data_IF_902743598525
#
_entry.id   IF_902743598525
#
_cell.length_a   1.000
_cell.length_b   1.000
_cell.length_c   1.000
_cell.angle_alpha   90.00
_cell.angle_beta   90.00
_cell.angle_gamma   90.00
#
_symmetry.space_group_name_H-M   'P 1'
#
loop_
_entity.id
_entity.type
_entity.pdbx_description
1 polymer ?
#
# COMPACT_ATOMS: atom_id res chain seq x y z
N UNK A 1 -8.91 -32.30 0.37
CA UNK A 1 -9.61 -30.99 0.99
C UNK A 1 -9.91 -30.23 -0.50
N UNK A 2 -11.02 -30.06 -0.34
CA UNK A 2 -12.16 -29.45 -1.44
C UNK A 2 -12.06 -27.75 -0.71
N UNK A 3 -11.69 -26.98 -1.64
CA UNK A 3 -11.57 -25.47 -1.26
C UNK A 3 -13.12 -24.97 -1.23
N UNK A 4 -13.48 -24.38 -0.15
CA UNK A 4 -14.82 -23.95 0.18
C UNK A 4 -15.41 -23.40 -0.95
N UNK A 5 -16.85 -23.36 -1.52
CA UNK A 5 -17.15 -22.71 -3.08
C UNK A 5 -17.15 -20.86 -2.56
N UNK A 6 -17.01 -20.58 -1.37
CA UNK A 6 -17.02 -19.20 -1.29
C UNK A 6 -15.68 -18.73 -1.20
N UNK A 7 -14.52 -19.47 -0.27
CA UNK A 7 -13.27 -19.26 -0.87
C UNK A 7 -12.57 -19.13 -2.21
N UNK A 8 -13.60 -19.91 -3.07
CA UNK A 8 -13.33 -20.02 -4.47
C UNK A 8 -13.77 -18.29 -5.05
N UNK A 9 -15.01 -18.28 -5.03
CA UNK A 9 -15.25 -17.08 -4.90
C UNK A 9 -14.51 -15.94 -4.55
N UNK A 10 -14.10 -15.71 -3.40
CA UNK A 10 -12.65 -14.75 -3.01
C UNK A 10 -11.76 -14.42 -3.75
N UNK A 11 -11.10 -15.73 -4.09
CA UNK A 11 -9.70 -15.97 -4.98
C UNK A 11 -10.21 -15.44 -6.22
N UNK A 12 -11.51 -15.63 -7.01
CA UNK A 12 -11.21 -15.11 -8.30
C UNK A 12 -11.69 -13.88 -8.34
N UNK A 13 -12.35 -13.27 -7.52
CA UNK A 13 -12.59 -11.75 -6.77
C UNK A 13 -11.00 -10.73 -6.63
N UNK A 14 -10.23 -11.21 -6.00
CA UNK A 14 -9.11 -10.97 -5.87
C UNK A 14 -7.94 -11.54 -6.97
N UNK A 15 -8.24 -12.55 -7.73
CA UNK A 15 -7.42 -12.09 -9.39
C UNK A 15 -8.05 -11.21 -9.98
N UNK A 16 -9.23 -11.22 -9.99
CA UNK A 16 -9.99 -10.25 -11.09
C UNK A 16 -10.03 -8.08 -10.94
N UNK A 17 -9.66 -8.17 -9.32
CA UNK A 17 -9.12 -7.09 -8.85
C UNK A 17 -7.70 -7.01 -9.56
N UNK A 18 -6.83 -7.85 -9.13
CA UNK A 18 -5.63 -7.51 -9.47
C UNK A 18 -5.03 -7.79 -10.58
N UNK A 19 -5.67 -7.97 -11.81
CA UNK A 19 -5.58 -7.87 -13.58
C UNK A 19 -6.63 -6.35 -13.67
N UNK A 20 -7.07 -5.96 -12.96
CA UNK A 20 -7.85 -4.54 -13.47
C UNK A 20 -6.89 -3.19 -12.24
N UNK A 21 -6.72 -3.28 -11.15
CA UNK A 21 -5.22 -2.95 -10.60
C UNK A 21 -4.09 -2.19 -11.30
N UNK A 22 -3.65 -4.25 -11.94
CA UNK A 22 -2.39 -4.45 -12.68
C UNK A 22 -2.59 -3.15 -13.98
N UNK A 23 -3.72 -3.75 -14.38
CA UNK A 23 -4.45 -2.78 -15.91
C UNK A 23 -4.01 -1.12 -15.99
N UNK A 24 -4.37 -0.98 -14.57
CA UNK A 24 -4.86 0.61 -14.22
C UNK A 24 -3.68 1.27 -14.72
N UNK A 25 -2.50 0.88 -14.23
CA UNK A 25 -0.93 1.43 -14.16
C UNK A 25 -0.70 1.51 -15.74
N UNK A 26 -1.01 0.66 -16.51
CA UNK A 26 -0.65 0.52 -18.17
C UNK A 26 -1.50 1.72 -18.94
N UNK A 27 -2.91 1.00 -18.67
CA UNK A 27 -3.65 2.28 -19.36
C UNK A 27 -3.58 3.63 -19.08
N UNK A 28 -3.38 4.18 -17.77
CA UNK A 28 -2.84 5.35 -17.18
C UNK A 28 -1.43 5.96 -17.95
N UNK A 29 -0.62 5.32 -18.00
CA UNK A 29 1.07 5.35 -18.96
C UNK A 29 0.82 5.77 -20.09
N UNK A 30 -0.25 4.78 -21.00
CA UNK A 30 -0.36 5.20 -22.36
C UNK A 30 -1.00 6.33 -22.61
N UNK A 31 -2.18 6.69 -21.66
CA UNK A 31 -3.13 8.03 -21.37
C UNK A 31 -2.26 9.10 -20.77
N UNK A 32 -1.04 9.34 -20.76
CA UNK A 32 -0.54 10.35 -20.51
C UNK A 32 1.00 10.94 -21.32
N UNK A 33 0.09 12.26 -21.82
CA UNK A 33 1.19 12.98 -23.08
C UNK A 33 1.04 14.29 -22.69
N UNK A 34 2.07 14.61 -21.48
CA UNK A 34 2.37 15.97 -20.99
C UNK A 34 0.97 15.86 -19.78
N UNK A 35 1.56 17.75 -19.07
CA UNK A 35 0.22 18.26 -18.31
C UNK A 35 -0.72 18.21 -18.46
N UNK A 36 -1.71 17.71 -19.52
CA UNK A 36 -2.57 17.73 -19.65
C UNK A 36 -3.84 16.27 -19.62
N UNK A 37 -3.14 15.55 -18.62
CA UNK A 37 -3.54 14.12 -18.03
C UNK A 37 -5.03 14.33 -17.60
N UNK A 38 -5.46 15.09 -17.00
CA UNK A 38 -7.02 15.15 -16.74
C UNK A 38 -7.76 15.36 -17.97
N UNK A 39 -7.59 15.77 -19.47
CA UNK A 39 -8.31 15.72 -20.43
C UNK A 39 -8.35 14.39 -21.07
N UNK A 40 -7.68 13.61 -21.13
CA UNK A 40 -6.87 12.25 -21.55
C UNK A 40 -8.08 11.07 -21.34
N UNK A 41 -9.27 10.55 -22.07
CA UNK A 41 -9.89 9.93 -21.86
C UNK A 41 -9.38 8.29 -21.17
N UNK A 42 -8.14 8.25 -21.74
CA UNK A 42 -7.71 7.01 -21.56
C UNK A 42 -6.80 6.88 -19.82
N UNK A 43 -6.56 8.39 -19.57
CA UNK A 43 -6.51 8.29 -18.24
C UNK A 43 -7.28 8.09 -16.89
N UNK A 44 -8.49 8.41 -17.45
CA UNK A 44 -9.99 8.78 -16.70
C UNK A 44 -10.41 6.98 -16.89
N UNK A 45 -10.19 6.10 -17.97
CA UNK A 45 -10.62 4.89 -18.50
C UNK A 45 -9.31 4.06 -17.16
N UNK A 46 -7.91 4.54 -16.84
CA UNK A 46 -7.48 3.89 -15.98
C UNK A 46 -7.98 4.09 -14.69
N UNK A 47 -7.93 5.49 -14.20
CA UNK A 47 -9.26 5.35 -12.89
C UNK A 47 -10.05 4.56 -12.09
N UNK A 48 -11.41 4.84 -13.29
CA UNK A 48 -12.64 3.72 -13.28
C UNK A 48 -11.62 1.90 -13.03
N UNK A 49 -10.87 2.00 -13.73
CA UNK A 49 -10.52 0.44 -13.42
C UNK A 49 -9.76 0.25 -12.01
N UNK A 50 -9.02 1.13 -12.00
CA UNK A 50 -8.53 1.05 -10.77
C UNK A 50 -9.54 1.03 -9.44
N UNK A 51 -10.69 1.72 -9.73
CA UNK A 51 -11.44 1.79 -8.87
C UNK A 51 -12.49 0.38 -8.68
N UNK A 52 -13.15 -0.05 -10.13
CA UNK A 52 -13.22 -1.26 -10.24
C UNK A 52 -12.79 -2.47 -9.58
N UNK A 53 -11.00 -2.53 -9.47
CA UNK A 53 -10.38 -3.03 -9.39
C UNK A 53 -10.64 -3.04 -7.33
N UNK A 54 -10.31 -1.73 -6.75
CA UNK A 54 -10.82 -1.57 -5.40
C UNK A 54 -11.73 -2.05 -5.05
N UNK A 55 -12.73 -2.00 -5.63
CA UNK A 55 -14.09 -2.74 -4.97
C UNK A 55 -14.21 -4.03 -5.30
N UNK A 56 -13.67 -4.84 -6.13
CA UNK A 56 -13.74 -6.53 -6.39
C UNK A 56 -12.84 -6.56 -5.32
N UNK A 57 -11.79 -6.11 -4.79
CA UNK A 57 -10.65 -6.33 -3.69
C UNK A 57 -11.50 -6.47 -2.32
N UNK A 58 -12.15 -5.58 -2.21
CA UNK A 58 -13.06 -5.37 -0.85
C UNK A 58 -14.14 -6.41 -0.91
N UNK A 59 -14.23 -6.97 -2.24
CA UNK A 59 -15.63 -7.70 -2.12
C UNK A 59 -14.85 -9.33 -1.70
N UNK A 60 -13.85 -9.46 -2.33
CA UNK A 60 -13.11 -10.74 -2.25
C UNK A 60 -12.83 -10.43 -0.78
N UNK A 61 -12.29 -9.72 0.29
CA UNK A 61 -12.21 -9.79 1.78
C UNK A 61 -13.34 -10.30 2.44
N UNK A 62 -14.46 -10.28 1.50
CA UNK A 62 -16.15 -10.71 2.36
C UNK A 62 -15.96 -11.72 2.42
N UNK A 63 -15.37 -12.83 1.24
CA UNK A 63 -15.52 -14.68 0.79
C UNK A 63 -14.42 -14.73 0.98
N UNK A 64 -13.23 -14.51 0.83
CA UNK A 64 -12.02 -14.99 1.55
C UNK A 64 -11.05 -14.75 2.84
N UNK A 65 -10.49 -15.17 3.00
CA UNK A 65 -9.77 -14.89 4.70
C UNK A 65 -8.45 -13.86 4.10
N UNK A 66 -8.08 -12.86 4.90
CA UNK A 66 -7.13 -11.58 4.71
C UNK A 66 -5.89 -12.24 3.96
N UNK A 67 -5.65 -13.50 4.98
CA UNK A 67 -4.56 -14.48 4.33
C UNK A 67 -4.40 -14.77 2.80
N UNK A 68 -4.81 -14.94 2.29
CA UNK A 68 -4.86 -15.07 1.00
C UNK A 68 -5.24 -14.24 0.01
N UNK A 69 -6.37 -13.39 0.46
CA UNK A 69 -6.48 -12.12 -0.72
C UNK A 69 -5.23 -11.04 -0.64
N UNK A 70 -4.23 -11.16 0.47
CA UNK A 70 -3.21 -10.07 0.36
C UNK A 70 -1.86 -10.35 -0.74
N UNK A 71 -1.48 -11.78 -0.57
CA UNK A 71 -0.62 -12.02 -1.09
C UNK A 71 -1.15 -12.08 -3.13
N UNK A 72 -2.55 -12.55 -3.04
CA UNK A 72 -2.80 -12.21 -4.69
C UNK A 72 -2.94 -10.37 -5.18
N UNK A 73 -3.26 -9.82 -4.33
CA UNK A 73 -2.96 -8.02 -4.30
C UNK A 73 -1.48 -7.44 -5.53
N UNK A 74 -0.33 -8.58 -4.48
CA UNK A 74 0.64 -8.67 -5.12
C UNK A 74 0.72 -8.64 -6.55
N UNK A 75 0.01 -9.78 -6.99
CA UNK A 75 0.04 -10.39 -8.34
C UNK A 75 -0.31 -8.94 -9.56
N UNK A 76 -1.33 -8.18 -8.81
CA UNK A 76 -1.35 -6.82 -10.03
C UNK A 76 -0.12 -5.85 -9.84
N UNK A 77 0.83 -6.43 -9.21
CA UNK A 77 2.65 -5.87 -9.87
C UNK A 77 2.84 -6.44 -10.76
N UNK A 78 2.73 -7.90 -10.87
CA UNK A 78 3.40 -8.88 -11.67
C UNK A 78 2.51 -8.54 -13.13
N UNK A 79 1.33 -8.59 -12.65
CA UNK A 79 0.47 -8.71 -14.20
C UNK A 79 0.91 -7.24 -14.54
N UNK A 80 0.74 -6.09 -13.98
CA UNK A 80 1.17 -4.46 -14.67
C UNK A 80 2.53 -5.13 -14.95
N UNK A 81 3.95 -5.14 -15.08
CA UNK A 81 4.99 -6.02 -15.24
C UNK A 81 4.81 -6.44 -16.57
N UNK A 82 4.05 -7.44 -16.63
CA UNK A 82 4.17 -8.13 -17.88
C UNK A 82 2.97 -7.32 -18.95
N UNK A 83 2.32 -7.07 -18.68
CA UNK A 83 0.91 -5.78 -19.50
C UNK A 83 2.08 -4.84 -20.11
N UNK A 84 3.31 -3.74 -19.54
CA UNK A 84 4.32 -3.36 -19.48
C UNK A 84 4.92 -3.64 -20.72
N UNK A 85 5.81 -5.10 -20.33
CA UNK A 85 5.95 -5.76 -21.63
C UNK A 85 5.71 -5.82 -22.84
N UNK A 86 4.21 -6.42 -22.77
CA UNK A 86 3.36 -6.63 -23.83
C UNK A 86 3.19 -5.46 -25.36
N UNK A 87 2.15 -4.12 -23.78
CA UNK A 87 1.22 -3.02 -24.25
C UNK A 87 2.40 -2.07 -24.76
N UNK A 88 3.66 -1.38 -23.54
CA UNK A 88 4.64 -0.60 -24.18
C UNK A 88 5.87 -0.97 -24.60
N UNK A 89 5.62 -2.06 -25.09
CA UNK A 89 7.41 -2.83 -25.81
C UNK A 89 8.26 -2.72 -24.53
N UNK A 90 8.29 -2.51 -23.13
CA UNK A 90 9.30 -1.76 -22.49
C UNK A 90 9.81 -3.23 -21.86
N UNK A 91 11.58 -3.04 -22.32
CA UNK A 91 12.32 -4.38 -22.03
C UNK A 91 12.33 -4.83 -20.34
N UNK A 92 11.62 -6.19 -20.18
CA UNK A 92 11.27 -6.53 -18.55
C UNK A 92 13.54 -6.62 -17.92
N UNK A 93 13.49 -6.03 -17.03
CA UNK A 93 15.09 -6.18 -17.01
C UNK A 93 14.80 -6.91 -15.55
N UNK A 94 16.47 -7.96 -15.13
CA UNK A 94 16.35 -8.55 -14.24
C UNK A 94 16.07 -7.58 -13.10
N UNK A 95 16.35 -6.25 -12.71
CA UNK A 95 15.50 -5.91 -11.72
C UNK A 95 14.05 -5.86 -11.16
N UNK A 96 13.26 -5.64 -12.33
CA UNK A 96 11.94 -5.82 -12.44
C UNK A 96 11.78 -7.16 -11.68
N UNK A 97 12.12 -8.14 -12.57
CA UNK A 97 11.69 -9.43 -11.89
C UNK A 97 12.14 -9.77 -10.40
N UNK A 98 13.17 -9.25 -10.68
CA UNK A 98 13.75 -9.23 -8.42
C UNK A 98 12.81 -8.60 -8.07
N UNK A 99 12.27 -7.42 -8.09
CA UNK A 99 11.30 -6.47 -7.32
C UNK A 99 9.93 -7.51 -7.32
N UNK A 100 9.32 -7.99 -8.50
CA UNK A 100 8.42 -8.74 -8.27
C UNK A 100 8.27 -9.69 -7.71
N UNK A 101 9.56 -10.83 -7.69
CA UNK A 101 9.58 -11.54 -6.45
C UNK A 101 9.90 -11.26 -5.26
N UNK A 102 10.54 -10.31 -4.63
CA UNK A 102 10.82 -9.57 -3.36
C UNK A 102 8.95 -8.95 -2.74
N UNK A 103 8.05 -8.35 -3.71
CA UNK A 103 6.99 -8.18 -3.43
C UNK A 103 6.16 -9.35 -3.35
N UNK A 104 6.27 -10.57 -4.25
CA UNK A 104 5.47 -11.57 -3.32
C UNK A 104 5.80 -12.15 -2.00
N UNK A 105 7.08 -12.26 -1.62
CA UNK A 105 7.43 -12.89 -0.31
C UNK A 105 7.60 -11.94 0.64
N UNK A 106 7.76 -10.99 -0.01
CA UNK A 106 7.64 -9.73 1.50
C UNK A 106 6.02 -9.56 1.82
N UNK A 107 5.23 -9.27 0.87
CA UNK A 107 3.35 -9.79 0.73
C UNK A 107 2.81 -10.84 1.78
N UNK A 108 3.64 -11.91 1.53
CA UNK A 108 3.06 -13.03 2.08
C UNK A 108 3.81 -13.22 3.52
N UNK A 109 5.27 -12.79 3.57
CA UNK A 109 5.63 -12.63 5.20
C UNK A 109 5.08 -11.91 5.86
N UNK A 110 4.74 -10.45 5.13
CA UNK A 110 3.84 -9.58 6.59
C UNK A 110 2.62 -10.18 7.02
N UNK A 111 1.93 -10.86 5.61
CA UNK A 111 0.88 -11.71 6.68
C UNK A 111 0.83 -12.59 7.25
N UNK A 112 1.51 -13.41 6.98
CA UNK A 112 2.03 -14.85 7.65
C UNK A 112 2.67 -14.03 9.29
N UNK A 113 2.63 -13.35 9.35
CA UNK A 113 3.52 -12.86 10.69
C UNK A 113 2.72 -11.72 11.15
N UNK A 114 1.08 -11.25 11.05
CA UNK A 114 0.70 -10.39 10.78
C UNK A 114 0.12 -10.78 12.21
N UNK A 115 0.12 -9.76 13.32
CA UNK A 115 -0.89 -10.04 14.32
C UNK A 115 -2.36 -9.83 14.19
N UNK A 116 -3.25 -10.17 14.93
CA UNK A 116 -5.06 -9.79 14.62
C UNK A 116 -4.69 -8.22 14.91
N UNK A 117 -4.96 -7.36 14.17
CA UNK A 117 -5.52 -6.41 14.60
C UNK A 117 -6.25 -6.16 15.72
N UNK A 118 -5.62 -5.35 16.76
CA UNK A 118 -6.60 -4.68 17.55
C UNK A 118 -7.52 -4.27 17.11
N UNK A 119 -9.50 -4.52 17.88
CA UNK A 119 -10.04 -3.51 17.11
C UNK A 119 -10.40 -2.42 18.09
N UNK A 120 -9.70 -1.18 17.12
CA UNK A 120 -9.74 0.13 17.59
C UNK A 120 -11.54 0.69 17.17
N UNK A 121 -11.90 0.52 18.32
CA UNK A 121 -13.46 0.81 18.07
C UNK A 121 -14.06 2.12 18.24
N UNK A 122 -13.19 3.28 17.86
CA UNK A 122 -13.23 4.16 17.70
C UNK A 122 -12.66 5.63 17.04
N UNK A 123 -12.92 6.75 16.51
CA UNK A 123 -12.10 7.45 16.21
C UNK A 123 -11.45 8.20 16.87
N UNK A 124 -11.81 8.53 18.11
CA UNK A 124 -10.85 9.36 19.31
C UNK A 124 -9.67 8.55 19.84
N UNK A 125 -9.83 6.98 19.48
CA UNK A 125 -8.63 6.25 19.86
C UNK A 125 -7.63 6.65 18.58
N UNK A 126 -8.04 6.79 17.70
CA UNK A 126 -7.15 6.52 16.29
C UNK A 126 -6.71 8.00 16.77
N UNK A 127 -7.68 9.02 17.07
CA UNK A 127 -6.65 10.34 16.95
C UNK A 127 -5.80 10.77 18.23
N UNK A 128 -6.18 10.25 19.36
CA UNK A 128 -5.07 9.87 20.53
C UNK A 128 -3.36 9.42 19.95
N UNK A 129 -4.14 8.31 19.11
CA UNK A 129 -2.73 7.67 19.14
C UNK A 129 -2.01 8.50 17.79
N UNK A 130 -2.37 9.09 16.93
CA UNK A 130 -1.93 10.22 15.88
C UNK A 130 -1.15 11.70 16.62
N UNK A 131 -2.08 11.73 18.39
CA UNK A 131 -1.87 13.24 18.48
C UNK A 131 -0.47 12.62 19.42
N UNK A 132 -0.33 11.34 19.99
CA UNK A 132 0.55 10.88 20.45
C UNK A 132 1.96 11.26 20.01
N UNK A 133 3.93 11.75 21.12
CA UNK A 133 4.22 13.04 20.61
C UNK A 133 5.22 11.54 19.48
N UNK A 134 5.31 10.42 19.79
CA UNK A 134 6.13 9.65 18.41
C UNK A 134 5.47 9.54 17.86
N UNK A 135 4.35 9.65 17.12
CA UNK A 135 3.11 9.71 15.59
C UNK A 135 3.66 11.49 15.59
N UNK A 136 3.45 12.74 16.10
CA UNK A 136 3.74 13.66 15.45
C UNK A 136 5.09 14.44 15.25
N UNK A 137 6.03 13.96 15.86
CA UNK A 137 7.71 13.98 15.19
C UNK A 137 7.94 13.45 13.96
N UNK A 138 7.08 11.98 14.10
CA UNK A 138 6.69 11.34 12.74
C UNK A 138 6.40 11.84 11.47
N UNK A 139 5.03 12.61 11.37
CA UNK A 139 4.18 13.40 10.65
C UNK A 139 5.43 14.72 9.98
N UNK A 140 5.92 15.50 11.27
CA UNK A 140 6.57 16.29 10.60
C UNK A 140 7.94 16.51 10.17
N UNK A 141 8.33 15.52 10.55
CA UNK A 141 9.94 15.09 9.77
C UNK A 141 9.53 14.27 8.27
N UNK A 142 8.11 13.42 8.34
CA UNK A 142 7.96 13.39 7.15
C UNK A 142 7.19 14.73 5.98
N UNK A 143 6.77 15.32 6.66
CA UNK A 143 6.43 16.66 6.05
C UNK A 143 7.56 17.49 5.39
N UNK A 144 8.64 17.25 6.13
CA UNK A 144 10.04 18.30 6.18
C UNK A 144 10.83 17.78 5.24
N UNK A 145 10.74 16.06 4.81
CA UNK A 145 11.32 15.35 3.93
C UNK A 145 10.80 15.18 2.53
N UNK A 146 9.50 15.24 2.79
CA UNK A 146 8.70 15.39 1.39
C UNK A 146 9.11 16.89 1.03
N UNK A 147 9.01 17.90 1.73
CA UNK A 147 9.17 19.29 1.22
C UNK A 147 11.15 19.71 1.09
N UNK A 148 11.82 18.85 1.47
CA UNK A 148 13.01 18.69 1.01
C UNK A 148 13.11 18.10 -0.51
N UNK A 149 12.26 17.16 -0.42
CA UNK A 149 13.05 16.36 -2.09
C UNK A 149 11.85 17.16 -3.10
N UNK A 150 10.75 17.69 -2.64
CA UNK A 150 9.88 18.39 -3.94
C UNK A 150 10.82 19.74 -4.28
N UNK A 151 11.32 20.32 -3.02
CA UNK A 151 11.61 21.72 -3.36
C UNK A 151 13.29 21.88 -3.74
N UNK A 152 13.98 21.00 -3.73
CA UNK A 152 15.47 20.57 -3.53
C UNK A 152 15.38 19.47 -4.42
N UNK A 153 15.06 18.47 -4.68
CA UNK A 153 15.20 17.66 -5.52
C UNK A 153 14.81 16.89 -6.63
N UNK A 154 13.61 17.07 -6.36
CA UNK A 154 12.62 17.00 -7.91
C UNK A 154 13.22 17.98 -9.02
N UNK A 155 14.17 19.28 -8.77
CA UNK A 155 14.20 19.99 -9.64
C UNK A 155 15.52 19.47 -10.02
N UNK A 156 16.50 19.14 -9.26
CA UNK A 156 17.50 18.91 -9.84
C UNK A 156 17.87 17.28 -10.11
N UNK A 157 16.89 15.96 -9.62
CA UNK A 157 17.22 15.02 -9.69
C UNK A 157 15.90 14.55 -9.68
N UNK A 158 14.84 14.51 -10.15
CA UNK A 158 13.99 14.24 -10.17
C UNK A 158 13.57 13.03 -11.78
N UNK A 159 14.25 14.06 -12.74
CA UNK A 159 14.62 13.21 -14.17
C UNK A 159 15.27 11.84 -14.07
N UNK A 160 16.77 12.04 -13.40
CA UNK A 160 17.44 11.28 -13.27
C UNK A 160 17.21 9.79 -12.05
N UNK A 161 16.70 10.25 -11.01
CA UNK A 161 16.84 9.26 -10.10
C UNK A 161 15.22 8.99 -9.70
N UNK A 162 14.28 7.82 -10.24
CA UNK A 162 12.99 7.41 -9.85
C UNK A 162 12.61 7.50 -8.26
N UNK A 163 13.88 7.03 -7.24
CA UNK A 163 13.66 7.09 -5.94
C UNK A 163 12.88 8.36 -5.33
N UNK A 164 13.41 9.53 -5.90
CA UNK A 164 12.95 11.07 -5.88
C UNK A 164 11.33 11.11 -5.73
N UNK A 165 10.74 10.51 -6.79
CA UNK A 165 9.24 10.56 -6.66
C UNK A 165 8.76 9.24 -6.26
N UNK A 166 9.03 8.13 -6.10
CA UNK A 166 8.71 7.02 -5.40
C UNK A 166 8.75 7.04 -4.19
N UNK A 167 9.70 8.03 -3.43
CA UNK A 167 9.95 8.33 -2.21
C UNK A 167 9.04 9.35 -1.73
N UNK A 168 8.28 10.13 -2.44
CA UNK A 168 7.41 11.72 -2.42
C UNK A 168 6.04 10.84 -1.81
N UNK A 169 6.22 10.06 -3.14
CA UNK A 169 4.49 9.32 -3.02
C UNK A 169 4.22 8.02 -1.79
N UNK A 170 5.80 7.51 -1.64
CA UNK A 170 5.21 6.21 -0.43
C UNK A 170 5.36 7.20 0.50
N UNK A 171 6.10 8.03 1.39
CA UNK A 171 6.09 8.92 2.05
C UNK A 171 4.84 9.45 2.76
N UNK A 172 3.96 10.05 1.55
CA UNK A 172 2.63 10.63 1.39
C UNK A 172 1.93 9.22 1.77
N UNK A 173 2.13 8.39 1.22
CA UNK A 173 1.41 7.35 0.65
C UNK A 173 0.80 6.33 2.05
N UNK A 174 2.36 6.16 3.32
CA UNK A 174 2.15 5.72 4.51
C UNK A 174 1.23 6.93 5.26
N UNK A 175 1.19 7.91 5.60
CA UNK A 175 0.52 9.09 6.11
C UNK A 175 -0.59 8.46 5.49
N UNK A 176 -1.31 8.44 4.51
CA UNK A 176 -2.83 8.23 3.64
C UNK A 176 -3.20 7.05 4.70
N UNK A 177 -2.31 5.65 4.28
CA UNK A 177 -3.02 4.75 5.01
C UNK A 177 -3.54 5.02 6.03
N UNK A 178 -2.96 5.71 7.23
CA UNK A 178 -2.91 5.71 8.72
C UNK A 178 -4.44 6.75 8.75
N UNK A 179 -4.35 7.58 8.18
CA UNK A 179 -5.39 8.49 8.20
C UNK A 179 -6.68 7.81 7.57
N UNK A 180 -6.64 6.83 6.33
CA UNK A 180 -7.48 6.18 5.81
C UNK A 180 -8.11 5.64 6.99
N UNK A 181 -7.27 4.65 7.81
CA UNK A 181 -7.38 4.03 8.75
C UNK A 181 -8.96 4.65 9.45
N UNK A 182 -8.50 5.82 10.09
CA UNK A 182 -8.95 6.45 11.21
C UNK A 182 -10.46 6.65 10.46
N UNK A 183 -10.67 7.19 9.13
CA UNK A 183 -11.55 7.77 8.21
C UNK A 183 -12.62 6.69 8.15
N UNK A 184 -12.12 5.06 7.75
CA UNK A 184 -12.90 3.97 7.38
C UNK A 184 -13.40 3.79 8.76
N UNK A 185 -13.05 3.82 10.20
CA UNK A 185 -13.52 3.79 11.46
C UNK A 185 -14.63 4.19 11.39
N UNK A 186 -14.08 5.22 11.03
CA UNK A 186 -15.80 6.77 11.31
C UNK A 186 -16.81 6.48 10.20
N UNK A 187 -16.47 5.89 9.37
CA UNK A 187 -17.33 5.48 7.99
C UNK A 187 -18.38 4.49 8.57
N UNK A 188 -17.31 3.34 9.68
CA UNK A 188 -17.79 1.91 9.97
C UNK A 188 -18.84 1.94 10.93
N UNK A 189 -18.32 3.12 11.94
CA UNK A 189 -19.12 3.02 12.94
C UNK A 189 -20.68 4.27 13.22
N UNK A 190 -20.61 5.19 11.69
CA UNK A 190 -21.70 5.94 11.66
C UNK A 190 -22.79 5.19 10.82
N UNK A 191 -22.32 4.20 9.74
CA UNK A 191 -23.11 3.25 9.57
C UNK A 191 -23.99 2.05 10.66
N UNK A 192 -23.22 1.91 11.85
CA UNK A 192 -23.49 1.40 13.28
C UNK A 192 -24.57 2.06 13.99
N UNK A 193 -25.12 3.71 13.17
CA UNK A 193 -25.88 4.19 14.18
C UNK A 193 -25.16 5.33 15.12
N UNK A 194 -24.09 5.53 15.32
CA UNK A 194 -22.82 6.50 16.05
C UNK A 194 -22.71 7.29 14.91
N UNK A 195 -23.34 8.89 14.84
CA UNK A 195 -23.00 9.52 13.16
C UNK A 195 -22.17 10.16 13.86
N UNK A 196 -20.59 9.55 13.46
CA UNK A 196 -19.52 10.34 13.87
C UNK A 196 -18.39 11.34 12.94
N UNK A 197 -19.28 11.58 12.13
CA UNK A 197 -18.95 12.83 11.22
C UNK A 197 -19.06 14.33 11.75
N UNK A 198 -20.35 14.18 13.10
CA UNK A 198 -20.38 15.14 13.74
C UNK A 198 -18.86 16.12 14.49
N UNK A 199 -17.95 14.64 14.75
CA UNK A 199 -16.79 15.25 14.98
C UNK A 199 -15.67 15.96 14.40
N UNK A 200 -14.69 17.38 14.89
CA UNK A 200 -14.46 18.08 13.65
C UNK A 200 -13.18 16.95 13.12
N UNK A 201 -12.77 15.77 13.87
CA UNK A 201 -11.13 15.20 13.88
C UNK A 201 -11.28 14.38 12.14
N UNK A 202 -12.72 14.08 12.01
CA UNK A 202 -13.31 12.86 10.85
C UNK A 202 -12.49 14.03 10.01
N UNK A 203 -13.27 15.21 9.80
CA UNK A 203 -12.82 16.27 8.64
C UNK A 203 -11.53 16.83 8.51
N UNK A 204 -10.61 17.02 9.16
CA UNK A 204 -9.36 16.69 9.64
C UNK A 204 -8.31 15.93 8.69
N UNK A 205 -8.67 14.86 9.51
CA UNK A 205 -8.60 13.14 8.87
C UNK A 205 -8.54 13.10 6.73
N UNK A 206 -9.96 13.61 6.58
CA UNK A 206 -10.59 13.79 5.23
C UNK A 206 -9.60 14.58 4.95
N UNK A 207 -9.53 15.82 4.79
CA UNK A 207 -8.73 16.83 4.33
C UNK A 207 -7.29 16.52 4.14
N UNK A 208 -6.56 15.82 5.04
CA UNK A 208 -4.76 15.44 5.48
C UNK A 208 -5.49 14.43 3.90
N UNK A 209 -5.95 13.12 4.15
CA UNK A 209 -6.21 12.30 2.86
C UNK A 209 -6.58 12.97 1.42
N UNK A 210 -7.37 13.63 1.25
CA UNK A 210 -7.55 14.46 -0.04
C UNK A 210 -5.91 14.78 -0.19
N UNK A 211 -5.24 15.80 0.00
CA UNK A 211 -4.82 16.57 0.10
C UNK A 211 -3.19 15.21 -0.62
N UNK A 212 -3.18 14.51 0.57
CA UNK A 212 -2.21 13.65 0.30
C UNK A 212 -2.66 12.53 -0.86
N UNK A 213 -3.38 12.36 -1.12
CA UNK A 213 -3.91 11.61 -2.45
C UNK A 213 -3.19 12.26 -3.96
N UNK A 214 -3.93 13.67 -3.49
CA UNK A 214 -3.77 14.44 -4.88
C UNK A 214 -1.69 14.85 -5.53
N UNK A 215 -1.48 14.58 -4.10
CA UNK A 215 0.30 14.61 -4.41
C UNK A 215 0.57 13.30 -5.17
N UNK A 216 0.10 12.48 -4.09
CA UNK A 216 0.35 11.05 -4.78
C UNK A 216 0.62 10.28 -5.98
N UNK A 217 -0.67 10.92 -6.26
CA UNK A 217 -1.53 10.51 -7.83
C UNK A 217 -0.46 11.30 -8.72
N UNK A 218 -0.16 12.71 -8.30
CA UNK A 218 0.45 13.62 -9.58
C UNK A 218 2.09 12.79 -9.56
N UNK A 219 2.97 12.70 -8.11
CA UNK A 219 3.85 12.66 -8.27
C UNK A 219 4.70 10.78 -8.81
N UNK A 220 3.40 10.30 -8.73
CA UNK A 220 3.15 8.36 -9.00
C UNK A 220 3.51 9.31 -10.74
N UNK A 221 2.20 9.43 -11.33
CA UNK A 221 1.88 9.92 -12.47
C UNK A 221 3.36 10.64 -13.10
N UNK A 222 3.82 11.13 -12.74
CA UNK A 222 5.34 11.75 -13.37
C UNK A 222 6.55 10.74 -13.60
N UNK A 223 6.60 10.22 -11.68
CA UNK A 223 6.88 8.88 -12.24
C UNK A 223 7.12 8.06 -13.39
N UNK A 224 5.94 7.39 -13.38
CA UNK A 224 5.49 6.49 -14.53
C UNK A 224 5.68 6.70 -16.17
N UNK A 225 5.83 8.37 -16.53
CA UNK A 225 5.93 8.94 -17.78
C UNK A 225 7.22 8.79 -17.61
N UNK A 226 8.16 9.17 -16.89
CA UNK A 226 9.87 9.58 -16.76
C UNK A 226 10.26 8.15 -16.90
N UNK A 227 10.04 6.93 -15.87
CA UNK A 227 10.44 5.40 -15.94
C UNK A 227 9.72 4.74 -16.21
N UNK A 228 10.29 3.16 -16.58
CA UNK A 228 9.84 2.11 -17.10
C UNK A 228 9.16 1.45 -15.65
N UNK A 229 7.74 1.44 -16.28
CA UNK A 229 6.36 0.59 -15.23
C UNK A 229 7.11 -0.57 -14.65
N UNK A 230 7.83 -1.53 -15.60
CA UNK A 230 7.94 -2.74 -14.97
C UNK A 230 9.37 -2.63 -13.62
N UNK A 231 9.63 -1.50 -13.57
CA UNK A 231 10.48 -1.31 -12.73
C UNK A 231 10.14 -0.57 -11.35
N UNK A 232 9.60 0.47 -11.84
CA UNK A 232 8.87 1.75 -10.73
C UNK A 232 7.81 0.83 -10.09
N UNK A 233 6.66 -0.10 -10.89
CA UNK A 233 5.38 -1.08 -9.81
C UNK A 233 6.20 -1.27 -8.50
N UNK A 234 7.26 -2.38 -8.67
CA UNK A 234 7.51 -2.98 -7.12
C UNK A 234 9.01 -2.13 -6.64
N UNK A 235 9.41 -1.05 -7.03
CA UNK A 235 9.79 -0.44 -6.28
C UNK A 235 9.07 0.44 -5.56
N UNK A 236 7.79 0.90 -5.84
CA UNK A 236 6.79 1.95 -5.26
C UNK A 236 6.32 0.92 -4.24
N UNK A 237 6.10 -0.42 -4.60
CA UNK A 237 5.18 -1.45 -3.39
C UNK A 237 6.33 -1.57 -2.15
N UNK A 238 7.53 -1.79 -2.35
CA UNK A 238 8.36 -1.52 -1.80
C UNK A 238 8.63 -0.87 -0.77
N UNK A 239 9.06 0.23 -1.16
CA UNK A 239 9.27 1.77 -0.49
C UNK A 239 7.54 1.83 0.26
N UNK A 240 6.68 2.01 -0.05
CA UNK A 240 5.30 2.24 -0.12
C UNK A 240 5.30 1.42 1.37
N UNK A 241 5.35 -0.01 1.34
CA UNK A 241 5.23 -0.94 2.38
C UNK A 241 6.35 -0.55 3.13
N UNK A 242 7.02 -0.50 3.43
CA UNK A 242 8.28 -0.32 4.09
C UNK A 242 7.68 0.92 5.62
N UNK A 243 7.59 1.92 4.33
CA UNK A 243 7.22 3.03 5.26
C UNK A 243 5.75 2.95 5.88
N UNK A 244 4.73 2.63 5.09
CA UNK A 244 3.56 2.17 6.23
C UNK A 244 3.75 1.26 7.13
N UNK A 245 4.62 0.33 7.05
CA UNK A 245 4.73 -0.32 8.81
C UNK A 245 5.42 0.54 9.38
N UNK A 246 7.09 1.32 8.92
CA UNK A 246 7.37 1.94 10.09
C UNK A 246 6.05 3.11 10.75
N UNK A 247 5.14 4.10 9.81
CA UNK A 247 4.18 4.37 10.31
C UNK A 247 3.31 4.07 11.05
N UNK A 248 3.12 2.76 11.23
CA UNK A 248 2.00 1.56 11.62
C UNK A 248 2.89 1.05 13.31
N UNK A 249 4.30 1.27 12.84
CA UNK A 249 4.99 0.54 14.46
C UNK A 249 5.11 2.04 14.93
N UNK A 250 5.79 3.10 14.93
CA UNK A 250 5.25 4.50 15.23
C UNK A 250 3.63 4.59 15.92
N UNK A 251 2.69 4.76 15.14
CA UNK A 251 1.35 5.08 15.69
C UNK A 251 1.12 4.64 16.95
N UNK A 252 1.56 3.15 16.64
CA UNK A 252 0.96 2.35 17.55
C UNK A 252 1.80 2.18 18.82
N UNK A 253 2.91 3.05 19.06
CA UNK A 253 4.08 3.45 20.50
C UNK A 253 4.93 1.78 20.48
N UNK A 254 6.07 1.73 20.79
CA UNK A 254 6.39 1.02 21.09
C UNK A 254 6.50 0.20 22.59
N UNK A 255 5.43 0.46 23.27
CA UNK A 255 5.28 -0.10 24.01
C UNK A 255 4.10 -1.42 23.82
N UNK A 256 3.97 -1.22 22.71
CA UNK A 256 3.54 -2.83 22.43
C UNK A 256 4.38 -3.73 21.39
N UNK A 257 5.63 -3.16 20.76
CA UNK A 257 6.65 -3.27 20.26
C UNK A 257 7.01 -4.94 21.11
N UNK A 258 7.10 -4.75 22.11
CA UNK A 258 7.88 -5.26 22.87
C UNK A 258 7.27 -6.96 22.97
N UNK A 259 6.04 -6.64 23.12
CA UNK A 259 4.49 -7.72 22.77
C UNK A 259 5.22 -8.92 21.70
N UNK A 260 5.34 -7.78 20.46
CA UNK A 260 5.42 -8.51 19.47
C UNK A 260 7.22 -8.76 19.11
N UNK A 261 7.96 -8.37 19.77
CA UNK A 261 9.40 -8.82 19.90
C UNK A 261 9.27 -10.38 21.16
N UNK A 262 9.03 -10.40 21.90
CA UNK A 262 8.45 -11.99 22.45
C UNK A 262 7.43 -12.67 22.08
N UNK A 263 7.02 -12.77 20.72
CA UNK A 263 6.30 -13.86 19.73
C UNK A 263 7.47 -13.95 18.76
N UNK A 264 7.85 -13.46 18.62
CA UNK A 264 9.29 -13.88 17.29
C UNK A 264 10.52 -14.19 17.82
N UNK A 265 10.57 -14.12 19.14
CA UNK A 265 11.93 -14.78 19.68
C UNK A 265 10.91 -16.40 19.90
N UNK A 266 10.06 -16.43 20.64
CA UNK A 266 9.23 -17.92 20.88
C UNK A 266 9.79 -18.80 19.40
N UNK A 267 8.84 -17.65 18.39
CA UNK A 267 8.94 -18.91 17.15
C UNK A 267 10.08 -18.99 16.58
N UNK A 268 11.22 -18.13 16.82
CA UNK A 268 12.48 -18.76 16.36
C UNK A 268 13.30 -19.73 17.04
N UNK A 269 12.68 -19.58 18.43
CA UNK A 269 13.36 -20.29 19.46
C UNK A 269 12.74 -22.03 18.97
N UNK A 270 11.70 -22.08 18.72
CA UNK A 270 10.76 -23.28 18.31
C UNK A 270 11.45 -23.98 17.08
N UNK A 271 11.76 -22.36 15.81
CA UNK A 271 12.47 -23.09 14.85
C UNK A 271 13.78 -23.50 14.54
N UNK A 272 14.69 -22.91 15.64
CA UNK A 272 15.71 -24.00 16.04
C UNK A 272 15.94 -25.16 17.23
N UNK A 273 14.65 -25.06 17.82
CA UNK A 273 14.98 -26.27 18.59
C UNK A 273 14.55 -27.44 17.42
N UNK A 274 13.59 -27.39 16.32
CA UNK A 274 12.93 -28.47 15.09
C UNK A 274 14.34 -28.61 14.23
N UNK A 275 14.99 -27.34 14.40
CA UNK A 275 16.46 -27.80 13.18
C UNK A 275 17.26 -28.35 13.99
N UNK A 276 17.48 -28.27 14.80
CA UNK A 276 18.74 -29.39 15.61
C UNK A 276 17.70 -30.41 16.44
N UNK A 277 16.97 -30.88 16.27
CA UNK A 277 16.30 -32.08 16.08
C UNK A 277 16.62 -32.69 14.85
N UNK A 278 16.69 -32.27 14.17
CA UNK A 278 17.08 -32.71 12.47
C UNK A 278 18.79 -33.21 12.30
N UNK A 279 19.50 -32.18 13.04
CA UNK A 279 21.00 -32.43 12.75
C UNK A 279 21.41 -33.59 13.81
N UNK A 280 20.32 -34.70 14.55
CA UNK A 280 21.11 -35.46 15.64
C UNK A 280 20.33 -37.34 15.22
N UNK A 281 20.11 -36.85 14.10
CA UNK A 281 19.46 -38.55 13.51
C UNK A 281 20.92 -38.35 11.82
#
# INVERSE_FOLDING_TARGET
MGMSSDNVRGLVLALSSSIFIGSSFIIKKKGQGGYSYLYEPFWWAGMITMIVGEIANFAAYAYAPAILVTPLGALSIIFSAVLAHFILEEKLHIFGVLGCALCVVGSTTIVLHAPQERNIDSVTEVWDLATEPGFLVYTLLVVILVSVLIFRYVPRYGQTHMIVYVGICSLMGSLTVMCVKAVGIAVKLSFSGMNQFKYYQTWVFTLVVTFCCLLQVNYLNKALDTFNTAVISPVYYVMFTTFTIIASMIMIGTRKAQQISQQNYVVLSQFYQELSSYTKQ
#
